data_IF_200465133991
#
_entry.id   IF_200465133991
#
_cell.length_a   1.000
_cell.length_b   1.000
_cell.length_c   1.000
_cell.angle_alpha   90.00
_cell.angle_beta   90.00
_cell.angle_gamma   90.00
#
_symmetry.space_group_name_H-M   'P 1'
#
loop_
_entity.id
_entity.type
_entity.pdbx_description
1 polymer ?
#
# COMPACT_ATOMS: atom_id res chain seq x y z
N UNK A 1 5.61 13.67 -26.11
CA UNK A 1 5.13 14.67 -25.58
C UNK A 1 3.73 13.55 -25.22
N UNK A 2 3.30 12.96 -24.57
CA UNK A 2 2.21 12.35 -24.06
C UNK A 2 0.89 13.17 -23.37
N UNK A 3 0.06 13.95 -23.95
CA UNK A 3 -0.69 14.80 -23.79
C UNK A 3 -1.70 13.95 -22.52
N UNK A 4 -1.35 14.60 -21.10
CA UNK A 4 -1.79 14.59 -20.54
C UNK A 4 -3.84 14.50 -20.35
N UNK A 5 -4.33 13.89 -20.45
CA UNK A 5 -5.89 13.30 -20.42
C UNK A 5 -6.38 14.56 -19.12
N UNK A 6 -7.28 15.10 -19.41
CA UNK A 6 -8.01 16.12 -18.66
C UNK A 6 -8.59 15.11 -17.52
N UNK A 7 -8.19 15.85 -16.83
CA UNK A 7 -8.88 14.42 -15.15
C UNK A 7 -9.73 14.99 -14.91
N UNK A 8 -10.61 13.78 -14.97
CA UNK A 8 -11.77 13.80 -14.83
C UNK A 8 -12.50 12.43 -14.78
N UNK A 9 -11.62 11.59 -13.48
CA UNK A 9 -11.85 10.63 -13.85
C UNK A 9 -13.21 9.53 -13.18
N UNK A 10 -14.30 10.43 -13.05
CA UNK A 10 -15.53 10.36 -12.43
C UNK A 10 -16.86 11.05 -12.96
N UNK A 11 -16.72 11.53 -14.38
CA UNK A 11 -17.55 12.12 -15.08
C UNK A 11 -17.72 10.98 -16.30
N UNK A 12 -19.15 10.08 -16.54
CA UNK A 12 -19.52 9.59 -16.34
C UNK A 12 -18.63 7.91 -16.55
N UNK A 13 -18.42 7.69 -14.92
CA UNK A 13 -17.41 6.54 -15.44
C UNK A 13 -18.09 5.08 -14.95
N UNK A 14 -17.51 4.13 -15.92
CA UNK A 14 -17.84 2.78 -15.73
C UNK A 14 -17.62 2.36 -14.42
N UNK A 15 -17.18 3.15 -13.42
CA UNK A 15 -16.47 2.54 -11.93
C UNK A 15 -17.48 2.34 -11.05
N UNK A 16 -17.29 0.79 -10.87
CA UNK A 16 -18.79 0.86 -9.55
C UNK A 16 -18.05 0.51 -8.29
N UNK A 17 -16.44 0.03 -8.24
CA UNK A 17 -15.72 0.46 -6.87
C UNK A 17 -14.43 1.33 -6.73
N UNK A 18 -13.89 1.34 -6.00
CA UNK A 18 -12.58 1.75 -5.91
C UNK A 18 -11.71 1.15 -4.87
N UNK A 19 -10.22 0.71 -5.35
CA UNK A 19 -9.76 -0.16 -4.24
C UNK A 19 -8.30 0.43 -4.20
N UNK A 20 -8.28 0.50 -2.60
CA UNK A 20 -7.05 1.56 -2.30
C UNK A 20 -6.06 0.10 -1.90
N UNK A 21 -4.62 0.39 -2.09
CA UNK A 21 -3.80 0.43 -1.32
C UNK A 21 -3.68 1.03 -0.25
N UNK A 22 -3.44 0.77 1.22
CA UNK A 22 -3.22 1.19 2.32
C UNK A 22 -1.88 1.93 2.89
N UNK A 23 -0.42 1.68 2.32
CA UNK A 23 0.75 2.17 2.77
C UNK A 23 0.79 2.75 2.23
N UNK A 24 1.39 4.60 2.73
CA UNK A 24 1.80 5.29 1.25
C UNK A 24 0.51 6.02 0.24
N UNK A 25 -0.77 5.30 0.80
CA UNK A 25 -1.66 6.12 -0.12
C UNK A 25 -3.29 6.40 1.08
N UNK A 26 -3.58 5.48 2.14
CA UNK A 26 -4.17 5.73 3.03
C UNK A 26 -3.59 5.64 4.56
N UNK A 27 -2.28 5.15 5.28
CA UNK A 27 -1.40 5.64 5.95
C UNK A 27 -0.34 6.41 5.71
N UNK A 28 -0.05 7.46 6.31
CA UNK A 28 1.20 7.74 6.02
C UNK A 28 2.59 6.67 6.98
N UNK A 29 2.93 5.60 6.85
CA UNK A 29 3.40 4.43 7.09
C UNK A 29 5.01 4.33 7.10
N UNK A 30 5.72 4.96 6.26
CA UNK A 30 6.80 4.72 5.22
C UNK A 30 7.76 5.45 6.55
N UNK A 31 7.54 6.33 7.24
CA UNK A 31 8.55 7.12 8.01
C UNK A 31 8.71 6.17 9.39
N UNK A 32 7.45 5.14 9.65
CA UNK A 32 7.80 4.54 10.60
C UNK A 32 7.83 3.27 10.23
N UNK A 33 8.27 2.45 9.37
CA UNK A 33 8.38 1.63 8.65
C UNK A 33 9.92 1.76 8.67
N UNK A 34 10.58 2.49 8.15
CA UNK A 34 12.10 3.42 8.47
C UNK A 34 12.87 2.75 9.58
N UNK A 35 11.64 3.56 10.76
CA UNK A 35 12.11 3.53 12.42
C UNK A 35 12.22 2.23 12.81
N UNK A 36 10.90 1.48 12.79
CA UNK A 36 11.25 -0.26 12.33
C UNK A 36 12.31 -1.19 11.80
N UNK A 37 12.62 -0.70 11.26
CA UNK A 37 13.40 -1.23 10.19
C UNK A 37 14.76 -1.01 10.81
N UNK A 38 15.09 0.11 11.33
CA UNK A 38 16.82 0.68 11.70
C UNK A 38 16.58 0.31 12.91
N UNK A 39 15.80 -0.44 13.85
CA UNK A 39 15.50 -0.97 14.98
C UNK A 39 16.02 -2.33 14.93
N UNK A 40 15.03 -2.75 13.78
CA UNK A 40 15.84 -4.49 13.55
C UNK A 40 16.64 -4.73 12.94
N UNK A 41 17.47 -3.78 12.08
CA UNK A 41 18.85 -4.41 11.88
C UNK A 41 19.97 -3.77 13.27
N UNK A 42 19.54 -3.09 13.88
CA UNK A 42 20.15 -2.64 15.41
C UNK A 42 20.80 -3.95 15.81
N UNK A 43 19.51 -4.74 16.40
CA UNK A 43 19.15 -5.61 17.08
C UNK A 43 20.67 -7.11 16.85
N UNK A 44 20.90 -7.35 15.43
CA UNK A 44 22.08 -7.26 14.60
C UNK A 44 23.23 -6.75 14.45
N UNK A 45 23.57 -6.00 15.20
CA UNK A 45 24.90 -5.15 14.91
C UNK A 45 24.80 -4.29 13.82
N UNK A 46 23.72 -4.08 12.50
CA UNK A 46 23.81 -3.51 11.50
C UNK A 46 22.91 -2.12 11.36
N UNK A 47 24.10 -1.30 11.03
CA UNK A 47 23.61 0.18 10.24
C UNK A 47 23.76 0.53 8.98
N UNK A 48 22.21 0.65 8.44
CA UNK A 48 22.13 1.16 7.10
C UNK A 48 21.82 2.71 6.96
N UNK A 49 22.98 3.32 5.51
CA UNK A 49 22.31 4.42 5.57
C UNK A 49 21.41 4.71 5.08
N UNK A 50 20.46 6.23 5.11
CA UNK A 50 19.48 6.27 4.50
C UNK A 50 19.32 6.26 3.19
N UNK A 51 20.28 6.42 2.32
CA UNK A 51 19.79 5.76 0.52
C UNK A 51 19.78 4.34 0.70
N UNK A 52 20.80 3.77 1.34
CA UNK A 52 20.64 1.95 1.55
C UNK A 52 19.27 1.60 1.92
N UNK A 53 18.69 2.24 2.97
CA UNK A 53 17.48 1.80 3.55
C UNK A 53 16.37 2.06 2.45
N UNK A 54 16.59 3.25 1.58
CA UNK A 54 15.26 4.01 0.66
C UNK A 54 15.56 2.97 -0.76
N UNK A 55 16.65 1.98 -0.50
CA UNK A 55 16.29 1.07 -2.16
C UNK A 55 15.63 0.15 -1.46
N UNK A 56 15.26 -0.56 -0.36
CA UNK A 56 14.00 -1.38 -0.13
C UNK A 56 13.10 -1.00 -0.08
N UNK A 57 12.20 0.62 -0.11
CA UNK A 57 11.31 0.92 -0.64
C UNK A 57 10.66 0.04 -1.92
N UNK A 58 9.57 -0.68 -1.79
CA UNK A 58 9.20 -1.60 -2.43
C UNK A 58 9.75 -2.54 -2.67
N UNK A 59 10.34 -2.97 -2.05
CA UNK A 59 10.99 -4.28 -2.05
C UNK A 59 10.05 -5.40 -1.23
N UNK A 60 9.86 -6.70 -1.46
CA UNK A 60 9.13 -7.38 -0.15
C UNK A 60 9.92 -7.90 0.70
N UNK A 61 9.24 -7.94 1.99
CA UNK A 61 9.68 -7.70 3.36
C UNK A 61 10.79 -9.00 3.23
N UNK A 62 10.42 -10.26 2.34
CA UNK A 62 11.59 -11.78 2.48
C UNK A 62 12.41 -11.44 1.44
N UNK A 63 12.64 -10.34 0.36
CA UNK A 63 13.64 -10.26 -0.55
C UNK A 63 14.67 -8.90 0.16
N UNK A 64 14.13 -8.19 0.91
CA UNK A 64 15.32 -7.49 2.37
C UNK A 64 16.08 -8.03 3.00
N UNK A 65 15.35 -9.05 3.10
CA UNK A 65 15.87 -10.14 4.99
C UNK A 65 16.95 -11.08 4.24
N UNK A 66 16.59 -11.26 2.92
CA UNK A 66 17.36 -12.19 2.28
C UNK A 66 19.00 -11.03 1.69
N UNK A 67 18.80 -10.44 1.08
CA UNK A 67 19.88 -9.54 1.40
C UNK A 67 20.39 -9.01 2.01
N UNK A 68 20.25 -8.47 3.16
CA UNK A 68 20.29 -7.86 4.94
C UNK A 68 20.95 -9.55 5.00
N UNK A 69 20.52 -10.53 5.25
CA UNK A 69 21.19 -11.78 5.72
C UNK A 69 22.44 -12.62 4.98
N UNK A 70 22.24 -12.13 3.40
CA UNK A 70 23.48 -12.71 2.74
C UNK A 70 24.49 -11.70 2.81
N UNK A 71 24.60 -10.46 2.71
CA UNK A 71 25.47 -9.21 2.63
C UNK A 71 25.80 -9.04 3.96
N UNK A 72 25.60 -9.28 5.11
CA UNK A 72 26.36 -9.39 6.53
C UNK A 72 26.28 -10.62 7.10
N UNK A 73 26.01 -11.97 6.48
CA UNK A 73 26.52 -13.25 6.77
C UNK A 73 25.81 -13.46 8.08
N UNK A 74 23.96 -12.90 8.44
CA UNK A 74 23.44 -13.27 9.88
C UNK A 74 22.73 -14.66 9.63
N UNK A 75 23.40 -15.37 10.68
CA UNK A 75 23.39 -16.64 11.09
C UNK A 75 22.01 -17.44 11.38
N UNK A 76 20.64 -16.52 11.87
CA UNK A 76 19.25 -16.88 12.45
C UNK A 76 18.22 -17.64 10.77
N UNK A 77 17.86 -18.49 11.07
CA UNK A 77 17.22 -18.60 9.20
C UNK A 77 16.23 -17.32 9.06
N UNK A 78 15.85 -17.71 7.78
CA UNK A 78 15.84 -16.18 7.43
C UNK A 78 13.62 -16.33 7.75
N UNK A 79 13.08 -17.47 7.78
CA UNK A 79 12.05 -17.23 8.68
C UNK A 79 11.67 -16.52 9.78
N UNK A 80 13.09 -17.21 10.80
CA UNK A 80 13.05 -16.07 12.41
C UNK A 80 13.08 -15.14 12.02
N UNK A 81 14.12 -14.40 11.39
CA UNK A 81 13.78 -13.31 10.64
C UNK A 81 12.50 -12.32 10.24
N UNK A 82 12.01 -12.73 9.46
CA UNK A 82 10.91 -12.33 9.02
C UNK A 82 9.73 -12.89 10.18
N UNK A 83 9.83 -13.63 10.59
CA UNK A 83 9.26 -13.95 11.87
C UNK A 83 9.11 -12.65 13.34
N UNK A 84 10.22 -12.30 13.51
CA UNK A 84 10.74 -11.43 14.35
C UNK A 84 10.37 -9.66 13.72
N UNK A 85 10.60 -9.57 12.76
CA UNK A 85 10.52 -8.49 12.05
C UNK A 85 9.12 -8.03 12.03
N UNK A 86 8.26 -8.62 11.59
CA UNK A 86 6.60 -8.91 11.25
C UNK A 86 6.18 -8.30 13.16
N UNK A 87 6.48 -9.55 13.80
CA UNK A 87 6.12 -9.25 15.72
C UNK A 87 7.05 -7.54 15.93
N UNK A 88 8.07 -7.41 15.59
CA UNK A 88 8.42 -5.94 15.95
C UNK A 88 7.22 -4.85 15.52
N UNK A 89 6.70 -4.95 14.13
CA UNK A 89 5.98 -4.16 12.84
C UNK A 89 4.74 -3.46 14.28
N UNK A 90 4.13 -4.98 14.33
CA UNK A 90 2.99 -4.98 14.86
C UNK A 90 3.02 -4.43 16.61
N UNK A 91 4.16 -4.70 17.37
CA UNK A 91 4.27 -4.14 18.02
C UNK A 91 4.54 -2.61 18.38
N UNK A 92 5.21 -2.48 17.42
CA UNK A 92 5.67 -0.68 17.42
C UNK A 92 4.17 0.18 16.75
N UNK A 93 3.42 -0.29 15.58
CA UNK A 93 2.72 0.16 15.29
C UNK A 93 1.53 0.16 16.47
N UNK A 94 1.25 -0.67 17.56
CA UNK A 94 0.31 -0.62 18.22
C UNK A 94 0.40 0.55 19.39
N UNK A 95 2.52 0.64 19.76
CA UNK A 95 2.53 1.60 20.55
C UNK A 95 2.77 3.01 19.85
N UNK A 96 2.52 3.23 18.95
CA UNK A 96 2.45 4.61 18.01
C UNK A 96 1.64 4.79 17.87
N UNK A 97 0.97 5.94 18.56
CA UNK A 97 -0.14 6.66 18.71
C UNK A 97 -0.31 7.95 17.71
N UNK A 98 0.79 8.31 16.97
CA UNK A 98 0.50 9.85 15.96
C UNK A 98 0.53 9.51 14.62
N UNK A 99 0.08 8.29 14.12
CA UNK A 99 0.05 7.66 12.90
C UNK A 99 -0.85 8.54 11.67
N UNK A 100 -0.15 9.73 11.02
CA UNK A 100 -0.92 10.11 10.43
C UNK A 100 -1.34 9.60 9.18
N UNK A 101 -2.88 9.79 8.69
CA UNK A 101 -3.54 9.61 7.79
C UNK A 101 -3.43 10.00 6.65
N UNK A 102 -3.10 9.77 5.43
CA UNK A 102 -2.47 10.73 4.41
C UNK A 102 -3.68 12.08 3.87
N UNK A 103 -3.24 12.85 3.80
CA UNK A 103 -4.03 13.83 3.61
C UNK A 103 -5.23 13.75 2.40
N UNK A 104 -6.61 14.45 3.28
CA UNK A 104 -7.73 14.29 2.06
C UNK A 104 -8.15 12.86 2.21
N UNK A 105 -7.62 11.68 2.33
CA UNK A 105 -7.59 10.40 1.79
C UNK A 105 -9.27 10.17 3.19
N UNK A 106 -9.34 10.53 3.93
CA UNK A 106 -10.65 9.92 4.66
C UNK A 106 -11.58 11.01 4.18
N UNK A 107 -11.59 12.06 3.53
CA UNK A 107 -12.86 13.00 2.96
C UNK A 107 -12.92 12.73 1.61
N UNK A 108 -12.11 12.05 1.07
CA UNK A 108 -12.48 11.45 -0.62
C UNK A 108 -12.93 9.82 -0.10
N UNK A 109 -12.90 9.54 1.11
CA UNK A 109 -13.51 8.00 1.33
C UNK A 109 -15.12 8.72 1.41
N UNK A 110 -15.34 9.24 2.24
CA UNK A 110 -16.62 9.66 2.55
C UNK A 110 -17.00 10.37 1.60
N UNK A 111 -16.48 10.78 0.09
CA UNK A 111 -17.01 11.20 -1.07
C UNK A 111 -17.36 10.22 -1.89
N UNK A 112 -16.75 8.96 -2.02
CA UNK A 112 -17.14 7.90 -2.51
C UNK A 112 -17.79 7.24 -2.04
N UNK A 113 -18.02 6.72 -0.62
CA UNK A 113 -19.17 6.52 -0.01
C UNK A 113 -21.10 7.32 -0.41
N UNK A 114 -20.92 8.38 -0.56
CA UNK A 114 -22.18 9.20 -0.71
C UNK A 114 -22.41 9.27 -2.16
N UNK A 115 -21.67 8.69 -2.95
CA UNK A 115 -22.24 8.64 -4.22
C UNK A 115 -22.04 7.32 -4.63
N UNK A 116 -22.29 6.35 -3.56
CA UNK A 116 -22.34 4.49 -3.63
C UNK A 116 -21.43 3.77 -4.51
N UNK A 117 -20.44 4.27 -4.37
CA UNK A 117 -19.02 3.60 -4.90
C UNK A 117 -19.06 2.21 -3.59
N UNK A 118 -18.79 1.14 -3.71
CA UNK A 118 -18.07 -0.28 -3.28
C UNK A 118 -16.88 0.23 -3.20
N UNK A 119 -16.05 0.25 -1.98
CA UNK A 119 -14.39 0.23 -1.62
C UNK A 119 -13.89 -0.74 -0.84
N UNK A 120 -12.91 -0.99 -0.92
CA UNK A 120 -12.18 -2.03 -0.30
C UNK A 120 -10.20 -1.62 -0.21
N UNK A 121 -9.82 -2.54 0.86
CA UNK A 121 -8.34 -2.70 0.62
C UNK A 121 -8.37 -3.71 0.38
N UNK A 122 -6.73 -3.31 -0.42
CA UNK A 122 -5.97 -4.46 -1.12
C UNK A 122 -4.28 -4.34 -0.67
N UNK A 123 -3.92 -4.40 0.34
CA UNK A 123 -2.94 -4.51 1.06
C UNK A 123 -1.72 -5.68 1.19
N UNK A 124 -0.89 -5.30 1.21
CA UNK A 124 0.81 -6.77 0.84
C UNK A 124 0.37 -7.05 2.30
N UNK A 125 0.15 -6.64 3.24
CA UNK A 125 0.58 -6.23 4.78
C UNK A 125 -0.38 -7.76 5.50
N UNK A 126 -0.17 -8.28 6.15
CA UNK A 126 -0.69 -9.15 7.18
C UNK A 126 -2.34 -8.81 7.88
N UNK A 127 -2.80 -9.23 7.97
CA UNK A 127 -4.53 -8.78 8.35
C UNK A 127 -4.50 -8.26 9.29
N UNK A 128 -3.94 -8.68 10.38
CA UNK A 128 -3.86 -8.12 11.87
C UNK A 128 -3.18 -6.56 12.00
N UNK A 129 -2.30 -6.24 11.07
CA UNK A 129 -1.76 -5.19 10.68
C UNK A 129 -2.54 -3.87 10.01
N UNK A 130 -3.29 -4.70 8.93
CA UNK A 130 -3.78 -3.41 8.09
C UNK A 130 -5.59 -2.87 8.89
N UNK A 131 -5.92 -3.80 10.08
CA UNK A 131 -6.68 -3.28 10.73
C UNK A 131 -6.51 -2.63 11.74
N UNK A 132 -5.58 -2.64 12.63
CA UNK A 132 -4.50 -1.94 13.62
C UNK A 132 -4.52 -0.51 12.69
N UNK A 133 -3.53 0.03 11.62
CA UNK A 133 -3.63 0.86 10.72
C UNK A 133 -4.73 1.94 10.51
N UNK A 134 -5.96 1.16 10.09
CA UNK A 134 -6.91 1.45 9.26
C UNK A 134 -7.74 1.87 10.58
N UNK A 135 -7.69 1.18 11.86
CA UNK A 135 -8.40 1.56 13.07
C UNK A 135 -7.15 3.63 13.51
N UNK A 136 -6.37 3.24 13.62
CA UNK A 136 -5.57 4.07 14.22
C UNK A 136 -5.53 5.28 13.22
N UNK A 137 -5.67 5.19 11.69
CA UNK A 137 -6.60 6.59 11.07
C UNK A 137 -7.74 7.03 11.08
N UNK A 138 -8.45 5.88 11.96
CA UNK A 138 -9.70 6.53 12.32
C UNK A 138 -11.14 5.76 10.64
N UNK A 139 -10.43 5.03 9.69
CA UNK A 139 -11.19 4.92 8.81
C UNK A 139 -11.26 3.18 8.31
N UNK A 140 -11.31 2.49 9.51
CA UNK A 140 -11.80 0.86 9.65
C UNK A 140 -12.80 0.43 9.21
N UNK A 141 -13.89 1.35 9.24
CA UNK A 141 -15.43 1.06 9.31
C UNK A 141 -15.81 1.67 8.08
N UNK A 142 -14.93 2.38 7.34
CA UNK A 142 -15.18 3.01 6.05
C UNK A 142 -15.64 1.92 5.04
N UNK A 143 -14.47 0.73 4.72
CA UNK A 143 -14.26 0.04 3.86
C UNK A 143 -15.08 -1.26 3.55
N UNK A 144 -15.71 -1.74 2.90
CA UNK A 144 -16.71 -3.35 2.51
C UNK A 144 -16.27 -4.44 2.36
N UNK A 145 -14.61 -3.82 2.43
CA UNK A 145 -13.72 -5.09 2.30
C UNK A 145 -12.16 -4.54 2.14
N UNK A 146 -11.49 -5.99 2.91
CA UNK A 146 -10.28 -5.94 3.17
C UNK A 146 -9.83 -7.19 2.54
N UNK A 147 -8.81 -6.74 1.77
CA UNK A 147 -8.10 -8.20 1.43
C UNK A 147 -6.51 -7.75 1.22
N UNK A 148 -5.99 -8.80 2.11
CA UNK A 148 -4.45 -9.39 2.75
C UNK A 148 -3.54 -9.69 1.57
N UNK A 149 -2.41 -9.48 1.61
CA UNK A 149 -1.10 -10.35 0.96
C UNK A 149 -1.15 -11.82 1.74
N UNK A 150 -1.58 -12.03 2.62
CA UNK A 150 -1.62 -13.42 3.33
C UNK A 150 -2.82 -14.59 2.82
N UNK A 151 -3.50 -13.37 2.18
CA UNK A 151 -4.79 -14.88 1.77
C UNK A 151 -4.71 -15.01 0.22
N UNK A 152 -3.29 -14.58 0.00
CA UNK A 152 -3.22 -14.52 -1.41
C UNK A 152 -1.90 -15.38 -1.89
N UNK A 153 -1.71 -16.22 -2.75
CA UNK A 153 -0.51 -16.83 -3.17
C UNK A 153 0.44 -15.85 -3.65
N UNK A 154 0.34 -14.90 -4.53
CA UNK A 154 1.17 -14.08 -4.76
C UNK A 154 1.22 -12.91 -4.49
N UNK A 155 2.33 -12.19 -3.86
CA UNK A 155 2.66 -11.04 -3.57
C UNK A 155 2.36 -10.09 -5.20
N UNK A 156 2.08 -8.65 -4.58
CA UNK A 156 2.48 -7.60 -6.01
C UNK A 156 3.96 -7.67 -6.02
N UNK A 157 3.75 -7.48 -7.68
CA UNK A 157 3.45 -7.08 -8.96
C UNK A 157 2.16 -8.24 -8.86
N UNK A 158 2.24 -9.63 -8.44
CA UNK A 158 1.03 -10.19 -9.07
C UNK A 158 -0.08 -9.90 -8.93
N UNK A 159 -1.46 -9.88 -9.64
CA UNK A 159 -2.30 -9.54 -9.13
C UNK A 159 -3.52 -9.88 -8.25
N UNK A 160 -3.08 -10.79 -7.30
CA UNK A 160 -4.04 -11.78 -6.77
C UNK A 160 -4.48 -11.09 -5.81
N UNK A 161 -3.96 -9.64 -5.15
CA UNK A 161 -4.33 -9.72 -3.72
C UNK A 161 -6.14 -8.31 -4.09
N UNK A 162 -5.68 -7.74 -5.75
CA UNK A 162 -5.98 -6.63 -6.41
C UNK A 162 -7.57 -7.53 -6.80
N UNK A 163 -7.22 -9.21 -7.54
CA UNK A 163 -8.45 -9.75 -7.76
C UNK A 163 -9.32 -9.97 -6.45
N UNK A 164 -9.01 -10.84 -5.85
CA UNK A 164 -9.46 -10.90 -4.05
C UNK A 164 -10.53 -9.90 -3.81
N UNK A 165 -9.99 -8.54 -3.80
CA UNK A 165 -10.85 -7.30 -3.38
C UNK A 165 -11.89 -7.32 -4.38
N UNK A 166 -11.99 -7.40 -5.42
CA UNK A 166 -12.96 -7.12 -6.37
C UNK A 166 -13.88 -8.18 -6.37
N UNK A 167 -13.63 -9.90 -6.32
CA UNK A 167 -14.40 -10.78 -6.07
C UNK A 167 -14.84 -10.26 -5.28
N UNK A 168 -14.09 -10.32 -3.71
CA UNK A 168 -15.13 -9.94 -2.56
C UNK A 168 -16.28 -9.04 -2.47
N UNK A 169 -16.16 -8.07 -3.45
CA UNK A 169 -16.87 -6.62 -4.19
C UNK A 169 -17.96 -7.36 -4.43
N UNK A 170 -17.45 -8.28 -5.36
CA UNK A 170 -19.07 -8.85 -6.33
C UNK A 170 -18.88 -7.81 -7.57
N UNK A 171 -17.78 -6.94 -7.81
CA UNK A 171 -17.46 -6.05 -8.93
C UNK A 171 -16.62 -6.55 -9.72
N UNK A 172 -16.83 -6.84 -11.13
CA UNK A 172 -15.43 -7.14 -12.13
C UNK A 172 -14.44 -6.11 -11.74
N UNK A 173 -13.13 -6.99 -12.14
CA UNK A 173 -12.07 -5.80 -12.26
C UNK A 173 -11.80 -4.41 -13.08
N UNK A 174 -12.46 -4.67 -13.99
CA UNK A 174 -12.57 -3.33 -15.28
C UNK A 174 -13.51 -2.34 -15.13
N UNK A 175 -14.38 -2.80 -13.54
CA UNK A 175 -15.20 -2.14 -13.38
C UNK A 175 -14.65 -1.39 -11.71
N UNK A 176 -13.68 -1.50 -11.51
CA UNK A 176 -13.00 -0.88 -10.20
C UNK A 176 -11.58 -0.37 -10.95
N UNK A 177 -11.75 0.87 -9.69
CA UNK A 177 -10.42 2.17 -9.85
C UNK A 177 -9.34 1.70 -8.85
N UNK A 178 -7.99 1.38 -9.25
CA UNK A 178 -7.42 1.35 -7.82
C UNK A 178 -6.53 2.63 -7.96
N UNK A 179 -6.28 2.55 -6.36
CA UNK A 179 -5.35 3.46 -6.01
C UNK A 179 -4.09 2.81 -5.35
N UNK A 180 -2.95 3.94 -5.88
CA UNK A 180 -1.59 3.04 -5.36
C UNK A 180 -0.15 3.58 -5.59
N UNK A 181 0.46 3.82 -4.86
CA UNK A 181 1.77 4.64 -4.99
C UNK A 181 3.32 3.72 -5.26
N UNK A 182 3.25 2.84 -5.36
CA UNK A 182 4.34 1.87 -5.31
C UNK A 182 4.53 1.24 -7.21
N UNK A 183 5.29 1.06 -7.50
CA UNK A 183 5.87 0.50 -8.91
C UNK A 183 5.22 -0.36 -8.94
N UNK A 184 5.55 -1.72 -7.95
CA UNK A 184 5.04 -2.98 -7.95
C UNK A 184 2.93 -2.89 -7.59
N UNK A 185 2.52 -2.22 -6.79
CA UNK A 185 1.15 -2.03 -6.51
C UNK A 185 0.64 -1.48 -7.94
N UNK A 186 1.01 -0.91 -8.77
CA UNK A 186 0.22 -0.59 -9.88
C UNK A 186 0.84 -1.76 -11.01
N UNK A 187 1.22 -1.78 -11.24
CA UNK A 187 1.88 -2.78 -12.05
C UNK A 187 0.92 -4.47 -11.32
N UNK A 188 0.98 -4.55 -10.47
CA UNK A 188 -0.89 -5.37 -10.15
C UNK A 188 -1.64 -5.08 -9.85
N UNK A 189 -2.32 -4.51 -9.82
CA UNK A 189 -3.49 -3.48 -10.18
C UNK A 189 -3.60 -3.36 -11.89
N UNK A 190 -2.58 -3.32 -12.63
CA UNK A 190 -3.04 -3.38 -14.20
C UNK A 190 -2.70 -4.86 -14.59
N UNK A 191 -2.08 -5.66 -14.29
CA UNK A 191 -2.17 -7.39 -14.29
C UNK A 191 -3.66 -7.94 -13.78
N UNK A 192 -4.12 -7.03 -12.62
CA UNK A 192 -5.65 -7.72 -12.60
C UNK A 192 -6.81 -6.82 -13.16
N UNK A 193 -6.58 -5.88 -14.84
CA UNK A 193 -7.27 -5.34 -15.58
C UNK A 193 -7.47 -4.49 -15.22
N UNK A 194 -7.31 -3.46 -14.03
CA UNK A 194 -8.02 -1.95 -13.05
C UNK A 194 -7.69 -1.32 -13.83
N UNK A 195 -7.85 0.21 -13.73
CA UNK A 195 -7.65 1.26 -13.76
C UNK A 195 -7.06 1.92 -12.67
N UNK A 196 -5.82 2.54 -13.28
CA UNK A 196 -4.81 2.44 -11.71
C UNK A 196 -4.67 4.29 -11.64
N UNK A 197 -4.80 4.90 -10.53
CA UNK A 197 -4.31 6.18 -10.26
C UNK A 197 -3.15 5.94 -9.34
N UNK A 198 -2.39 6.21 -9.88
CA UNK A 198 -1.16 6.35 -9.15
C UNK A 198 -0.87 7.50 -8.45
N UNK A 199 -1.02 7.70 -7.12
CA UNK A 199 -0.55 8.83 -6.00
C UNK A 199 0.69 8.71 -5.51
N UNK A 200 1.31 10.12 -5.82
CA UNK A 200 3.20 10.45 -5.90
C UNK A 200 2.89 10.79 -4.03
N UNK A 201 3.24 10.29 -3.45
CA UNK A 201 3.90 9.92 -2.02
C UNK A 201 5.19 10.31 -1.99
N UNK A 202 5.61 11.72 -1.31
CA UNK A 202 7.00 12.31 -1.16
C UNK A 202 7.61 10.97 -0.13
N UNK A 203 6.94 10.33 0.43
CA UNK A 203 7.82 9.36 1.62
C UNK A 203 7.84 8.34 1.02
N UNK A 204 7.28 7.62 -0.26
CA UNK A 204 7.46 6.17 -0.86
C UNK A 204 8.64 6.17 -1.61
N UNK A 205 9.24 7.35 -1.93
CA UNK A 205 11.02 7.30 -2.21
C UNK A 205 10.40 7.60 -3.86
N UNK A 206 11.06 7.45 -4.56
CA UNK A 206 10.82 7.27 -6.64
C UNK A 206 10.40 6.44 -6.81
N UNK A 207 9.26 6.01 -6.61
CA UNK A 207 8.43 5.24 -7.21
C UNK A 207 8.01 5.20 -8.25
N UNK A 208 8.52 4.47 -9.60
CA UNK A 208 7.88 4.95 -11.24
C UNK A 208 6.78 4.56 -11.34
N UNK A 209 5.35 5.11 -11.28
CA UNK A 209 4.12 5.52 -11.61
C UNK A 209 3.62 5.47 -12.75
N UNK A 210 4.52 5.55 -13.94
CA UNK A 210 4.43 5.54 -15.27
C UNK A 210 3.40 4.88 -16.05
N UNK A 211 3.14 3.50 -15.40
CA UNK A 211 2.08 2.60 -15.83
C UNK A 211 0.88 2.97 -15.33
N UNK A 212 0.44 4.00 -14.59
CA UNK A 212 -1.00 4.51 -13.96
C UNK A 212 -1.51 4.95 -14.86
N UNK A 213 -2.63 4.99 -15.02
CA UNK A 213 -3.72 5.48 -15.66
C UNK A 213 -3.47 7.29 -15.55
N UNK A 214 -3.66 7.89 -14.83
CA UNK A 214 -3.52 9.19 -13.86
C UNK A 214 -2.27 8.80 -13.03
N UNK A 215 -1.18 9.71 -12.67
CA UNK A 215 -1.03 10.32 -11.43
C UNK A 215 -1.15 11.85 -10.84
N UNK A 216 -1.41 11.52 -9.64
CA UNK A 216 -1.85 12.40 -8.56
C UNK A 216 -0.88 12.47 -7.46
N UNK A 217 -0.97 13.99 -6.97
CA UNK A 217 -0.31 14.71 -5.60
C UNK A 217 -0.98 14.69 -4.09
N UNK A 218 -2.69 14.99 -4.92
CA UNK A 218 -3.56 15.32 -3.78
C UNK A 218 -5.30 14.57 -4.23
N UNK A 219 -5.81 13.97 -3.70
CA UNK A 219 -6.88 14.08 -3.55
C UNK A 219 -8.60 14.32 -4.09
N UNK A 220 -7.74 15.70 -3.61
CA UNK A 220 -9.29 17.08 -4.04
C UNK A 220 -9.24 17.07 -5.24
N UNK A 221 -8.29 16.61 -6.13
CA UNK A 221 -8.88 16.67 -7.92
C UNK A 221 -10.01 14.98 -8.14
N UNK A 222 -10.18 14.60 -7.12
CA UNK A 222 -11.50 13.84 -7.40
C UNK A 222 -12.73 14.17 -7.16
N UNK A 223 -12.63 15.15 -5.96
CA UNK A 223 -14.06 15.75 -5.51
C UNK A 223 -14.67 16.70 -6.05
N UNK A 224 -14.16 16.91 -7.16
CA UNK A 224 -14.81 17.94 -7.99
C UNK A 224 -16.42 17.48 -8.19
#
# INVERSE_FOLDING_TARGET
>A
MTTARSFSPLSPTPYRAVVFDMDGVLADSEPLYFEIERASFARHGITLGEAEQHAFVGVSLEEMWRTIKERYGLQPPLEELLAAHQRNVLEAVAAHTSLQPIPESAAFIRWLKRRGYRIAVASSSPIALIHLLLKQIGCLRDFDIIASGEEVKHSKPAPDVFLLAAERLGVPASECLAVEDSHNGVRAAKAAGMQVVGYRNPNSGNQDLTPADWIVTDYSRFMV
#
